data_IF_897555528959
#
_entry.id   IF_897555528959
#
_cell.length_a   1.000
_cell.length_b   1.000
_cell.length_c   1.000
_cell.angle_alpha   90.00
_cell.angle_beta   90.00
_cell.angle_gamma   90.00
#
_symmetry.space_group_name_H-M   'P 1'
#
loop_
_entity.id
_entity.type
_entity.pdbx_description
1 polymer ?
#
# COMPACT_ATOMS: atom_id res chain seq x y z
N UNK A 1 24.25 -38.01 2.57
CA UNK A 1 22.37 -38.19 2.15
C UNK A 1 22.40 -36.84 2.41
N UNK A 2 22.76 -35.24 2.36
CA UNK A 2 22.76 -34.18 2.13
C UNK A 2 23.10 -33.36 1.48
N UNK A 3 23.18 -33.54 0.12
CA UNK A 3 23.29 -32.80 -0.77
C UNK A 3 22.35 -32.16 -1.31
N UNK A 4 21.35 -33.46 -1.63
CA UNK A 4 20.14 -33.43 -2.17
C UNK A 4 19.00 -31.95 -1.74
N UNK A 5 19.11 -32.69 0.15
CA UNK A 5 18.16 -31.21 0.64
C UNK A 5 18.28 -29.56 0.56
N UNK A 6 20.05 -29.63 0.33
CA UNK A 6 20.85 -28.29 -0.04
C UNK A 6 20.60 -27.72 -0.98
N UNK A 7 20.24 -28.09 -1.86
CA UNK A 7 19.90 -28.32 -3.41
C UNK A 7 18.91 -27.69 -3.74
N UNK A 8 18.03 -28.26 -3.39
CA UNK A 8 16.03 -27.92 -3.30
C UNK A 8 16.33 -26.57 -2.62
N UNK A 9 17.03 -26.58 -1.51
CA UNK A 9 16.95 -25.03 -0.67
C UNK A 9 17.48 -23.83 -1.65
N UNK A 10 18.18 -24.52 -2.17
CA UNK A 10 19.33 -23.04 -3.08
C UNK A 10 18.35 -23.06 -4.34
N UNK A 11 17.63 -23.61 -5.00
CA UNK A 11 16.89 -23.43 -5.84
C UNK A 11 15.34 -22.88 -5.63
N UNK A 12 14.92 -22.89 -4.10
CA UNK A 12 13.78 -21.97 -3.96
C UNK A 12 14.13 -20.78 -3.55
N UNK A 13 15.23 -20.16 -2.62
CA UNK A 13 15.73 -18.82 -2.70
C UNK A 13 15.46 -18.09 -4.30
N UNK A 14 16.66 -19.19 -4.87
CA UNK A 14 17.39 -18.08 -6.38
C UNK A 14 15.24 -17.99 -6.81
N UNK A 15 14.59 -18.67 -6.76
CA UNK A 15 13.28 -18.70 -7.59
C UNK A 15 12.30 -17.56 -7.02
N UNK A 16 12.64 -17.22 -5.51
CA UNK A 16 11.82 -16.53 -4.79
C UNK A 16 12.36 -14.54 -5.00
N UNK A 17 13.85 -14.80 -4.82
CA UNK A 17 14.76 -13.36 -5.79
C UNK A 17 14.24 -13.17 -6.57
N UNK A 18 14.06 -14.05 -7.89
CA UNK A 18 13.38 -13.68 -9.14
C UNK A 18 12.06 -13.24 -9.26
N UNK A 19 11.73 -13.72 -8.61
CA UNK A 19 10.27 -13.30 -8.25
C UNK A 19 9.48 -11.59 -7.89
N UNK A 20 10.44 -11.90 -6.55
CA UNK A 20 10.60 -10.79 -6.08
C UNK A 20 11.25 -9.52 -7.04
N UNK A 21 11.90 -9.50 -7.82
CA UNK A 21 12.45 -8.60 -8.74
C UNK A 21 11.57 -8.55 -9.66
N UNK A 22 10.80 -9.04 -10.78
CA UNK A 22 9.48 -9.07 -11.15
C UNK A 22 8.62 -8.46 -10.41
N UNK A 23 8.49 -8.59 -9.56
CA UNK A 23 7.13 -7.30 -8.24
C UNK A 23 7.80 -6.10 -8.46
N UNK A 24 9.58 -6.51 -7.61
CA UNK A 24 9.85 -5.08 -7.73
C UNK A 24 9.84 -4.19 -9.35
N UNK A 25 10.19 -4.96 -10.65
CA UNK A 25 10.17 -4.32 -11.42
C UNK A 25 8.70 -3.29 -11.53
N UNK A 26 7.54 -4.17 -11.55
CA UNK A 26 6.28 -4.32 -12.02
C UNK A 26 5.69 -2.46 -11.21
N UNK A 27 5.61 -2.33 -9.92
CA UNK A 27 6.14 -1.18 -8.93
C UNK A 27 6.90 -0.03 -9.41
N UNK A 28 7.79 -0.23 -9.98
CA UNK A 28 8.84 0.72 -10.61
C UNK A 28 8.25 1.53 -11.75
N UNK A 29 7.74 0.41 -12.76
CA UNK A 29 7.11 1.13 -14.19
C UNK A 29 5.60 1.44 -13.87
N UNK A 30 4.69 1.15 -13.33
CA UNK A 30 3.62 1.35 -12.84
C UNK A 30 3.57 3.30 -12.71
N UNK A 31 2.75 4.16 -13.60
CA UNK A 31 2.60 5.51 -13.64
C UNK A 31 1.15 5.77 -12.84
N UNK A 32 0.39 5.06 -12.87
CA UNK A 32 -0.82 5.59 -12.27
C UNK A 32 -1.69 3.96 -11.50
N UNK A 33 -2.47 4.54 -10.57
CA UNK A 33 -3.07 3.35 -9.86
C UNK A 33 -4.53 3.91 -9.58
N UNK A 34 -5.61 3.08 -9.69
CA UNK A 34 -6.40 3.53 -9.07
C UNK A 34 -7.36 2.56 -8.77
N UNK A 35 -8.39 2.64 -7.37
CA UNK A 35 -9.31 1.59 -7.04
C UNK A 35 -10.56 2.19 -6.01
N UNK A 36 -10.47 1.08 -5.16
CA UNK A 36 -11.08 1.22 -4.14
C UNK A 36 -10.99 0.57 -2.69
N UNK A 37 -11.01 1.53 -1.33
CA UNK A 37 -10.64 0.60 -0.58
C UNK A 37 -11.47 0.60 0.89
N UNK A 38 -11.23 -0.62 1.45
CA UNK A 38 -11.70 -0.40 2.79
C UNK A 38 -10.89 -0.72 3.72
N UNK A 39 -10.55 0.24 4.59
CA UNK A 39 -9.15 0.52 5.48
C UNK A 39 -9.78 0.30 7.31
N UNK A 40 -9.38 -0.57 8.17
CA UNK A 40 -9.75 -1.56 9.10
C UNK A 40 -8.61 -0.93 10.86
N UNK A 41 -8.76 0.04 11.43
CA UNK A 41 -7.85 -0.20 12.41
C UNK A 41 -8.30 -0.27 13.95
N UNK A 42 -7.85 -1.46 14.57
CA UNK A 42 -8.43 -1.50 15.32
C UNK A 42 -6.89 -1.56 16.77
N UNK A 43 -7.69 -0.81 17.61
CA UNK A 43 -6.88 -0.69 19.18
C UNK A 43 -7.39 -1.30 20.58
N UNK A 44 -6.34 -2.51 20.06
CA UNK A 44 -6.67 -3.71 21.29
C UNK A 44 -6.97 -3.23 22.64
N UNK A 45 -6.39 -2.01 23.11
CA UNK A 45 -6.32 -1.52 24.24
C UNK A 45 -7.99 -1.14 24.47
N UNK A 46 -8.23 -0.45 23.72
CA UNK A 46 -10.02 -0.04 23.68
C UNK A 46 -10.92 -1.30 23.73
N UNK A 47 -10.38 -2.12 22.60
CA UNK A 47 -11.24 -2.98 21.84
C UNK A 47 -12.64 -2.74 20.39
N UNK A 48 -12.10 -1.26 20.90
CA UNK A 48 -12.48 -0.37 19.44
C UNK A 48 -12.10 -0.38 18.17
N UNK A 49 -12.58 -0.82 16.96
CA UNK A 49 -12.65 -0.57 15.60
C UNK A 49 -13.07 0.12 14.46
N UNK A 50 -12.10 1.02 14.06
CA UNK A 50 -12.93 1.52 12.98
C UNK A 50 -12.72 1.25 11.59
N UNK A 51 -14.14 1.38 10.93
CA UNK A 51 -13.54 1.14 9.08
C UNK A 51 -14.06 2.50 8.51
N UNK A 52 -13.25 2.29 7.19
CA UNK A 52 -13.03 3.66 6.37
C UNK A 52 -13.20 2.91 5.22
N UNK A 53 -14.52 3.75 4.18
CA UNK A 53 -14.16 3.46 2.93
C UNK A 53 -14.48 4.17 2.23
N UNK A 54 -13.96 4.22 0.45
CA UNK A 54 -13.52 4.80 -0.49
C UNK A 54 -12.68 4.54 -1.43
N UNK A 55 -12.69 5.71 -2.31
CA UNK A 55 -11.73 5.88 -3.46
C UNK A 55 -10.52 6.18 -3.15
N UNK A 56 -9.38 5.69 -4.00
CA UNK A 56 -7.84 5.96 -4.23
C UNK A 56 -7.41 6.06 -5.59
N UNK A 57 -6.27 7.11 -5.92
CA UNK A 57 -5.79 7.77 -6.74
C UNK A 57 -4.64 7.79 -7.02
N UNK A 58 -3.61 7.45 -7.62
CA UNK A 58 -2.32 7.21 -7.40
C UNK A 58 -1.24 7.90 -9.04
N UNK A 59 -0.47 8.84 -8.74
CA UNK A 59 0.34 9.37 -9.85
C UNK A 59 1.25 9.61 -9.30
N UNK A 60 2.32 8.80 -10.64
CA UNK A 60 4.27 9.01 -9.61
C UNK A 60 4.55 10.85 -10.28
N UNK A 61 5.47 11.10 -9.16
CA UNK A 61 6.40 10.69 -8.56
C UNK A 61 5.76 10.77 -6.92
N UNK A 62 4.57 11.79 -7.13
CA UNK A 62 3.66 11.95 -5.74
C UNK A 62 2.30 12.71 -5.84
N UNK A 63 1.68 12.33 -6.43
CA UNK A 63 0.17 12.99 -6.42
C UNK A 63 -0.67 11.36 -5.85
N UNK A 64 -1.51 11.86 -5.22
CA UNK A 64 -2.43 10.56 -4.37
C UNK A 64 -3.97 11.70 -4.02
N UNK A 65 -4.55 10.86 -4.27
CA UNK A 65 -6.14 11.63 -3.95
C UNK A 65 -6.58 10.41 -3.28
N UNK A 66 -7.15 10.51 -1.98
CA UNK A 66 -8.39 9.35 -1.37
C UNK A 66 -9.58 10.16 -1.00
N UNK A 67 -10.41 9.90 -1.88
CA UNK A 67 -11.67 10.37 -1.00
C UNK A 67 -12.35 9.11 0.06
N UNK A 68 -12.58 9.57 1.18
CA UNK A 68 -13.31 8.61 2.08
C UNK A 68 -14.92 8.85 1.36
N UNK A 69 -15.40 7.83 1.60
CA UNK A 69 -16.99 8.03 1.89
C UNK A 69 -17.85 7.80 2.74
N UNK A 70 -17.41 6.43 3.76
CA UNK A 70 -17.51 5.87 4.76
C UNK A 70 -16.61 6.01 5.95
N UNK A 71 -16.99 6.66 7.32
CA UNK A 71 -18.97 6.66 7.76
C UNK A 71 -18.49 8.28 7.36
N UNK A 72 -17.78 9.14 7.42
CA UNK A 72 -17.91 10.56 7.14
C UNK A 72 -17.14 10.78 5.87
N UNK A 73 -17.53 11.65 5.23
CA UNK A 73 -16.90 12.50 4.01
C UNK A 73 -15.66 12.62 4.69
N UNK A 74 -14.55 12.38 3.76
CA UNK A 74 -13.05 13.07 3.88
C UNK A 74 -12.45 12.55 2.52
N UNK A 75 -11.28 13.79 2.49
CA UNK A 75 -10.32 14.01 1.14
C UNK A 75 -9.27 14.46 1.53
N UNK A 76 -7.92 13.35 1.34
CA UNK A 76 -6.81 13.58 1.41
C UNK A 76 -6.27 13.97 -0.17
N UNK A 77 -5.64 14.80 -0.18
CA UNK A 77 -5.08 15.52 -1.42
C UNK A 77 -3.41 15.33 -1.47
N UNK A 78 -2.53 14.79 -1.95
CA UNK A 78 -1.25 15.31 -2.30
C UNK A 78 -1.25 15.76 -3.81
N UNK A 79 -0.69 17.00 -4.01
CA UNK A 79 -0.01 17.32 -5.24
C UNK A 79 0.85 17.29 -5.59
N UNK A 80 1.77 16.51 -5.38
CA UNK A 80 3.08 16.32 -5.72
C UNK A 80 4.29 16.90 -4.59
N UNK A 81 3.62 18.25 -3.91
CA UNK A 81 4.54 19.07 -2.66
C UNK A 81 4.19 19.35 -1.38
N UNK A 82 2.78 19.16 -1.22
CA UNK A 82 1.93 19.24 -0.25
C UNK A 82 0.97 18.20 -0.08
N UNK A 83 0.53 17.73 1.32
CA UNK A 83 -0.35 17.19 1.70
C UNK A 83 -1.71 17.54 2.29
N UNK A 84 -2.82 17.46 2.02
CA UNK A 84 -4.01 18.30 2.78
C UNK A 84 -5.03 17.40 2.68
N UNK A 85 -5.35 17.52 4.17
CA UNK A 85 -6.42 16.91 4.83
C UNK A 85 -7.84 18.15 4.69
N UNK A 86 -9.06 17.63 4.19
CA UNK A 86 -9.96 18.11 4.43
C UNK A 86 -11.17 16.71 4.83
N UNK A 87 -11.77 17.11 5.84
CA UNK A 87 -12.94 16.80 6.43
C UNK A 87 -14.05 18.15 6.64
N UNK A 88 -15.36 17.90 5.95
CA UNK A 88 -16.03 18.68 5.45
C UNK A 88 -16.93 19.28 6.99
N UNK A 89 -16.83 18.53 7.96
CA UNK A 89 -17.40 18.66 9.30
C UNK A 89 -16.55 19.65 9.99
N UNK A 90 -15.23 19.93 10.14
CA UNK A 90 -14.29 20.45 10.93
C UNK A 90 -14.09 22.03 10.01
N UNK A 91 -14.42 22.34 8.65
CA UNK A 91 -14.11 23.20 7.78
C UNK A 91 -12.77 23.71 7.77
N UNK A 92 -11.95 22.88 8.37
CA UNK A 92 -10.32 23.56 7.97
C UNK A 92 -10.01 22.25 7.21
N UNK A 93 -8.69 23.18 6.20
CA UNK A 93 -7.99 22.17 5.74
C UNK A 93 -6.55 22.34 6.30
N UNK A 94 -6.03 20.88 6.75
CA UNK A 94 -4.92 20.67 7.46
C UNK A 94 -3.54 20.76 6.58
N UNK A 95 -2.75 20.99 5.97
CA UNK A 95 -1.42 20.65 5.45
C UNK A 95 -0.39 20.83 5.76
N UNK A 96 0.48 19.54 5.33
CA UNK A 96 1.68 19.14 5.64
C UNK A 96 2.86 18.97 3.94
N UNK A 97 3.84 19.42 4.80
CA UNK A 97 4.41 18.88 3.39
C UNK A 97 5.02 17.41 3.19
N UNK A 98 5.00 17.08 2.01
CA UNK A 98 4.97 15.89 1.47
C UNK A 98 6.39 15.20 1.78
N UNK A 99 7.48 15.86 1.70
CA UNK A 99 8.50 14.82 2.62
C UNK A 99 8.34 14.14 3.86
N UNK A 100 7.11 14.40 4.42
CA UNK A 100 6.89 13.53 5.85
C UNK A 100 6.06 12.40 5.94
N UNK A 101 5.92 12.42 4.31
CA UNK A 101 4.90 11.31 3.62
C UNK A 101 4.77 11.26 2.38
N UNK A 102 5.33 10.16 2.12
CA UNK A 102 5.36 9.43 0.58
C UNK A 102 3.81 8.86 0.30
N UNK A 103 3.00 9.30 -0.50
CA UNK A 103 1.63 8.40 -0.69
C UNK A 103 1.69 7.02 -1.45
N UNK A 104 2.71 6.94 -2.31
CA UNK A 104 3.00 5.17 -2.14
C UNK A 104 4.21 4.78 -1.27
N UNK A 105 4.42 4.89 -0.18
CA UNK A 105 4.81 4.57 1.37
C UNK A 105 4.25 3.57 1.39
N UNK A 106 3.11 3.06 1.07
CA UNK A 106 2.17 1.62 1.26
C UNK A 106 3.24 0.49 0.42
N UNK A 107 3.66 1.53 -0.81
CA UNK A 107 4.60 0.87 -2.17
C UNK A 107 6.03 0.80 -2.19
N UNK A 108 6.45 1.93 -1.32
CA UNK A 108 8.00 2.55 -1.41
C UNK A 108 8.59 1.28 -0.72
N UNK A 109 8.27 0.27 0.19
CA UNK A 109 8.87 -0.63 0.42
C UNK A 109 9.41 -1.70 -0.17
N UNK A 110 8.17 -2.14 -1.53
CA UNK A 110 8.79 -3.17 -2.41
C UNK A 110 9.88 -2.23 -3.61
N UNK A 111 9.75 -1.38 -3.60
CA UNK A 111 10.86 -0.35 -4.39
C UNK A 111 11.54 -0.05 -3.83
N UNK A 112 11.47 -0.13 -2.84
CA UNK A 112 13.57 0.28 -2.00
C UNK A 112 14.32 -0.84 -2.11
N UNK A 113 15.53 -0.80 -2.19
CA UNK A 113 16.76 -1.81 -1.90
C UNK A 113 17.12 -2.18 -0.49
N UNK A 114 16.78 -1.32 0.66
CA UNK A 114 16.80 -1.41 1.97
C UNK A 114 16.69 -1.99 2.60
N UNK A 115 15.52 -3.20 2.47
CA UNK A 115 14.29 -4.13 3.41
C UNK A 115 13.97 -4.96 2.19
N UNK A 116 14.53 -6.30 2.41
CA UNK A 116 13.99 -7.23 1.41
C UNK A 116 12.57 -8.11 2.03
N UNK A 117 11.33 -8.11 1.64
CA UNK A 117 10.61 -9.49 2.28
C UNK A 117 11.13 -10.79 2.38
N UNK A 118 10.58 -11.16 3.58
CA UNK A 118 10.06 -13.00 3.38
C UNK A 118 8.87 -13.05 2.56
N UNK A 119 9.08 -14.24 1.74
CA UNK A 119 7.81 -14.07 0.45
C UNK A 119 7.53 -15.41 0.83
N UNK A 120 6.26 -15.66 0.96
CA UNK A 120 5.59 -16.89 0.84
C UNK A 120 4.76 -17.06 -0.10
N UNK A 121 4.58 -18.17 -0.95
CA UNK A 121 3.54 -18.34 -1.09
C UNK A 121 2.14 -18.67 -0.90
N UNK A 122 1.10 -18.11 -1.09
CA UNK A 122 -0.72 -18.83 -0.56
C UNK A 122 -1.21 -19.24 -1.34
N UNK A 123 -1.41 -20.88 -1.14
CA UNK A 123 -1.77 -21.46 -2.31
C UNK A 123 -1.72 -21.09 -4.03
N UNK A 124 -2.06 -21.01 -4.91
CA UNK A 124 -2.12 -20.52 -6.51
C UNK A 124 -2.24 -19.18 -6.38
N UNK A 125 -3.18 -18.66 -5.72
CA UNK A 125 -3.63 -17.11 -6.21
C UNK A 125 -2.92 -15.81 -5.48
N UNK A 126 -2.24 -16.57 -4.36
CA UNK A 126 -1.26 -15.00 -3.39
C UNK A 126 -0.02 -15.32 -3.37
N UNK A 127 0.47 -14.18 -3.52
CA UNK A 127 2.16 -14.02 -2.82
C UNK A 127 1.94 -12.86 -1.53
N UNK A 128 2.57 -13.87 -0.41
CA UNK A 128 2.53 -12.90 0.59
C UNK A 128 3.77 -12.15 1.02
N UNK A 129 4.20 -10.82 0.88
CA UNK A 129 5.70 -10.10 1.03
C UNK A 129 5.22 -9.97 2.72
N UNK A 130 6.24 -10.31 3.65
CA UNK A 130 6.71 -9.48 5.02
C UNK A 130 8.08 -8.78 5.16
N UNK A 131 7.13 -7.96 5.56
CA UNK A 131 8.84 -6.77 5.44
C UNK A 131 8.65 -6.64 7.14
N UNK A 132 9.68 -7.30 7.96
CA UNK A 132 10.16 -7.03 9.24
C UNK A 132 10.95 -5.56 9.45
N UNK A 133 10.56 -4.59 9.94
CA UNK A 133 10.50 -2.98 10.26
C UNK A 133 11.12 -2.67 11.68
N UNK A 134 12.05 -1.43 11.95
CA UNK A 134 12.53 -1.78 13.28
C UNK A 134 11.18 -1.36 14.53
N UNK A 135 10.02 -1.28 13.85
CA UNK A 135 8.71 -1.10 14.61
C UNK A 135 7.33 -1.70 14.88
N UNK A 136 7.23 -1.91 13.17
CA UNK A 136 6.21 -2.95 12.95
C UNK A 136 6.49 -4.39 12.11
N UNK A 137 5.56 -4.76 11.41
CA UNK A 137 5.71 -5.80 10.56
C UNK A 137 4.63 -5.24 9.84
N UNK A 138 5.14 -5.10 8.03
CA UNK A 138 4.28 -4.81 6.75
C UNK A 138 4.06 -6.26 6.01
N UNK A 139 2.96 -6.31 6.05
CA UNK A 139 1.91 -7.97 5.12
C UNK A 139 1.77 -7.48 4.29
N UNK A 140 1.81 -7.49 3.07
CA UNK A 140 1.66 -7.14 1.54
C UNK A 140 1.01 -8.72 0.78
N UNK A 141 -0.26 -8.86 0.45
CA UNK A 141 -0.40 -10.05 -0.24
C UNK A 141 -0.98 -9.46 -1.72
N UNK A 142 -0.20 -9.91 -2.41
CA UNK A 142 -0.30 -9.72 -4.05
C UNK A 142 -1.04 -10.59 -4.61
N UNK A 143 -1.99 -10.59 -5.36
CA UNK A 143 -2.52 -11.20 -6.69
C UNK A 143 -0.81 -11.92 -7.25
N UNK A 144 -1.12 -13.15 -7.60
CA UNK A 144 -0.13 -13.67 -8.59
C UNK A 144 -0.07 -13.26 -10.09
N UNK A 145 -1.21 -13.31 -10.55
CA UNK A 145 -1.66 -12.76 -11.78
C UNK A 145 -0.93 -11.66 -12.43
N UNK A 146 -0.91 -10.79 -11.55
CA UNK A 146 -0.86 -9.35 -11.85
C UNK A 146 -0.32 -7.82 -11.47
N UNK A 147 0.37 -9.45 -10.18
CA UNK A 147 1.04 -8.65 -8.56
C UNK A 147 0.84 -7.67 -7.92
N UNK A 148 -0.68 -7.15 -8.31
CA UNK A 148 -1.41 -6.16 -7.52
C UNK A 148 -2.09 -6.49 -6.15
N UNK A 149 -1.58 -5.40 -5.19
CA UNK A 149 -1.80 -5.69 -3.44
C UNK A 149 -3.33 -5.53 -3.23
N UNK A 150 -3.64 -6.65 -2.86
CA UNK A 150 -5.17 -6.91 -2.93
C UNK A 150 -5.29 -6.76 -0.94
N UNK A 151 -4.41 -6.94 -0.22
CA UNK A 151 -4.30 -6.04 1.05
C UNK A 151 -3.34 -6.35 1.65
N UNK A 152 -3.19 -5.24 2.51
CA UNK A 152 -2.06 -4.34 3.64
C UNK A 152 -2.30 -5.11 4.90
N UNK A 153 -1.35 -4.79 5.66
CA UNK A 153 -1.30 -5.44 7.08
C UNK A 153 -0.33 -4.84 7.43
N UNK A 154 -0.48 -3.54 8.47
CA UNK A 154 1.09 -3.23 9.50
C UNK A 154 0.22 -3.67 10.78
N UNK A 155 1.04 -3.97 11.65
CA UNK A 155 1.04 -4.57 12.92
C UNK A 155 1.93 -4.61 13.71
N UNK A 156 1.79 -3.85 14.90
CA UNK A 156 2.24 -3.45 15.53
C UNK A 156 2.25 -4.03 16.57
N UNK A 157 2.59 -4.32 18.41
CA UNK A 157 2.45 -5.01 19.32
C UNK A 157 0.69 -4.63 19.83
N UNK A 158 0.10 -3.77 19.68
CA UNK A 158 -0.91 -3.59 20.11
C UNK A 158 -2.09 -2.70 19.53
N UNK A 159 -1.63 -3.05 18.44
CA UNK A 159 -2.60 -2.01 16.87
C UNK A 159 -2.35 -2.73 15.68
N UNK A 160 -3.28 -3.09 14.97
CA UNK A 160 -3.08 -3.53 13.76
C UNK A 160 -4.04 -2.75 12.94
N UNK A 161 -3.68 -2.49 11.72
CA UNK A 161 -4.13 -1.68 10.60
C UNK A 161 -4.60 -2.59 8.99
N UNK A 162 -5.52 -3.09 8.99
CA UNK A 162 -6.10 -3.28 7.76
C UNK A 162 -6.08 -2.61 6.27
N UNK A 163 -5.89 -2.50 5.48
CA UNK A 163 -6.66 -2.11 4.31
C UNK A 163 -6.41 -3.22 3.26
N UNK A 164 -7.92 -3.10 2.53
CA UNK A 164 -8.42 -3.93 1.56
C UNK A 164 -8.10 -3.17 -0.02
N UNK A 165 -7.70 -3.65 -1.04
CA UNK A 165 -7.38 -3.09 -2.34
C UNK A 165 -8.08 -3.69 -2.81
N UNK A 166 -9.51 -3.38 -3.93
CA UNK A 166 -10.43 -4.11 -4.58
C UNK A 166 -10.85 -2.63 -5.91
N UNK A 167 -11.21 -3.52 -7.06
CA UNK A 167 -11.57 -3.05 -8.17
C UNK A 167 -10.44 -1.91 -9.15
N UNK A 168 -9.05 -2.28 -8.90
CA UNK A 168 -8.38 -1.46 -9.36
C UNK A 168 -7.44 -1.75 -10.57
N UNK A 169 -7.11 -0.94 -11.42
CA UNK A 169 -6.89 -0.15 -12.89
C UNK A 169 -5.74 0.78 -12.61
N UNK A 170 -4.57 -0.04 -13.71
CA UNK A 170 -3.13 -0.11 -13.55
C UNK A 170 -2.96 1.38 -14.62
N UNK A 171 -2.36 1.89 -15.09
CA UNK A 171 -2.11 3.02 -15.70
C UNK A 171 -3.42 3.66 -16.53
N UNK A 172 -5.03 3.30 -15.59
CA UNK A 172 -5.69 4.60 -16.40
C UNK A 172 -5.11 6.31 -16.83
N UNK A 173 -5.52 7.04 -18.14
CA UNK A 173 -5.06 8.16 -17.83
C UNK A 173 -6.11 9.25 -16.68
N UNK A 174 -5.40 9.54 -15.96
CA UNK A 174 -5.86 10.30 -14.91
C UNK A 174 -6.04 11.97 -15.04
N UNK A 175 -6.84 12.50 -14.88
CA UNK A 175 -6.52 14.46 -14.98
C UNK A 175 -6.21 15.09 -13.69
N UNK A 176 -4.88 15.58 -14.13
CA UNK A 176 -4.38 16.71 -13.11
C UNK A 176 -4.89 17.36 -12.38
N UNK A 177 -6.33 17.63 -12.63
CA UNK A 177 -7.52 18.37 -11.84
C UNK A 177 -7.63 17.44 -10.43
N UNK A 178 -7.33 16.55 -10.62
CA UNK A 178 -7.78 15.48 -9.29
C UNK A 178 -7.33 15.65 -8.08
N UNK A 179 -6.04 15.91 -8.43
CA UNK A 179 -4.63 16.29 -7.31
C UNK A 179 -4.30 17.58 -7.21
N UNK A 180 -5.02 18.42 -7.59
CA UNK A 180 -5.65 20.20 -6.72
C UNK A 180 -6.04 19.90 -5.93
N UNK A 181 -5.73 20.92 -4.81
CA UNK A 181 -6.08 21.47 -3.64
C UNK A 181 -7.45 21.74 -3.83
N UNK A 182 -8.79 21.76 -2.81
CA UNK A 182 -10.16 22.10 -2.89
C UNK A 182 -9.85 23.90 -2.58
N UNK A 183 -10.29 24.68 -3.58
CA UNK A 183 -10.21 26.02 -3.20
C UNK A 183 -11.32 26.61 -2.58
N UNK A 184 -10.92 27.20 -1.50
CA UNK A 184 -12.48 27.72 -0.59
C UNK A 184 -12.90 29.06 -1.46
#
# INVERSE_FOLDING_TARGET
>A
MNYLLIFLLLTSIKNEKEVYKKIKKFYLNLKTITGTFTQRECDEKSGVCLEFRGKFYLKKPNYLRLSIEEPEKGLIIADGESLYFYYPQDSLIQKYPINQFNPFLIFFQIMSDTVFPQMEEKGKKYYLLTFSLPNYRLNLQLRKKDFLVEKIKYEWEKRDLEILLYSQKINPPLNDTLFKKIKK
#
